data_IF_908294592293
#
_entry.id   IF_908294592293
#
_cell.length_a   1.000
_cell.length_b   1.000
_cell.length_c   1.000
_cell.angle_alpha   90.00
_cell.angle_beta   90.00
_cell.angle_gamma   90.00
#
_symmetry.space_group_name_H-M   'P 1'
#
loop_
_entity.id
_entity.type
_entity.pdbx_description
1 polymer ?
#
# COMPACT_ATOMS: atom_id res chain seq x y z
N UNK A 1 24.23 -2.69 -16.06
CA UNK A 1 23.08 -4.01 -15.37
C UNK A 1 22.60 -3.39 -14.88
N UNK A 2 21.20 -3.38 -15.25
CA UNK A 2 19.88 -3.27 -14.76
C UNK A 2 19.66 -3.45 -13.14
N UNK A 3 19.52 -2.13 -12.63
CA UNK A 3 19.55 -2.60 -10.92
C UNK A 3 18.12 -3.03 -10.41
N UNK A 4 18.56 -4.56 -9.51
CA UNK A 4 17.50 -4.99 -9.08
C UNK A 4 16.26 -4.23 -8.44
N UNK A 5 15.51 -4.10 -8.80
CA UNK A 5 14.37 -3.29 -8.62
C UNK A 5 12.67 -4.35 -7.93
N UNK A 6 12.84 -4.39 -6.75
CA UNK A 6 11.81 -4.86 -5.43
C UNK A 6 10.42 -4.41 -5.34
N UNK A 7 9.74 -5.30 -5.41
CA UNK A 7 8.23 -4.75 -5.39
C UNK A 7 7.73 -5.71 -4.15
N UNK A 8 7.81 -4.76 -2.94
CA UNK A 8 7.15 -5.00 -1.59
C UNK A 8 5.62 -5.40 -1.57
N UNK A 9 4.93 -6.49 -1.13
CA UNK A 9 3.62 -6.60 -0.55
C UNK A 9 3.24 -6.92 0.81
N UNK A 10 2.86 -6.03 1.43
CA UNK A 10 2.69 -5.76 2.69
C UNK A 10 1.24 -6.15 3.26
N UNK A 11 0.66 -7.35 3.82
CA UNK A 11 -0.60 -7.63 4.44
C UNK A 11 -1.24 -6.63 5.61
N UNK A 12 -2.46 -6.04 5.56
CA UNK A 12 -2.58 -5.06 6.34
C UNK A 12 -3.28 -5.64 7.38
N UNK A 13 -3.10 -6.75 7.44
CA UNK A 13 -3.69 -7.58 9.00
C UNK A 13 -2.89 -7.69 9.91
N UNK A 14 -1.71 -7.43 9.68
CA UNK A 14 -0.18 -6.83 10.23
C UNK A 14 -0.27 -5.83 11.09
N UNK A 15 -1.19 -4.95 10.69
CA UNK A 15 -0.80 -3.34 11.27
C UNK A 15 -1.98 -3.41 12.54
N UNK A 16 -2.70 -3.77 12.77
CA UNK A 16 -3.61 -3.37 13.80
C UNK A 16 -4.04 -5.07 14.15
N UNK A 17 -4.73 -4.72 15.52
CA UNK A 17 -5.02 -6.28 16.36
C UNK A 17 -6.25 -6.24 16.23
N UNK A 18 -7.13 -6.35 17.12
CA UNK A 18 -8.16 -6.76 17.29
C UNK A 18 -9.29 -5.31 17.69
N UNK A 19 -8.47 -5.11 18.68
CA UNK A 19 -8.60 -3.64 19.40
C UNK A 19 -8.99 -2.54 18.08
N UNK A 20 -8.06 -2.78 16.67
CA UNK A 20 -7.17 -1.76 16.22
C UNK A 20 -6.32 -0.65 16.96
N UNK A 21 -5.75 -1.03 17.78
CA UNK A 21 -4.48 -0.95 18.32
C UNK A 21 -3.13 -1.10 16.81
N UNK A 22 -2.39 -0.26 16.90
CA UNK A 22 -1.02 -0.52 15.80
C UNK A 22 -0.57 -1.32 16.84
N UNK A 23 0.07 -2.11 15.71
CA UNK A 23 1.28 -3.29 16.23
C UNK A 23 2.85 -2.69 16.08
N UNK A 24 3.09 -1.99 16.77
CA UNK A 24 3.96 -1.21 17.02
C UNK A 24 5.15 -1.75 16.79
N UNK A 25 5.64 -3.33 17.20
CA UNK A 25 7.25 -3.66 16.89
C UNK A 25 6.81 -4.43 15.18
N UNK A 26 5.81 -5.16 15.11
CA UNK A 26 5.52 -5.61 13.89
C UNK A 26 6.03 -4.09 12.81
N UNK A 27 4.98 -3.31 12.80
CA UNK A 27 5.47 -2.34 11.85
C UNK A 27 6.20 -1.62 11.78
N UNK A 28 6.99 -0.97 12.84
CA UNK A 28 8.71 -0.49 12.96
C UNK A 28 9.63 -1.77 12.49
N UNK A 29 9.67 -3.20 12.66
CA UNK A 29 10.68 -3.83 12.03
C UNK A 29 10.08 -3.74 10.27
N UNK A 30 8.99 -3.89 9.58
CA UNK A 30 8.60 -3.69 8.33
C UNK A 30 9.61 -2.09 7.76
N UNK A 31 8.83 -1.29 9.04
CA UNK A 31 9.96 0.20 8.74
C UNK A 31 11.09 0.07 8.25
N UNK A 32 11.85 -0.27 9.20
CA UNK A 32 13.21 -0.73 9.08
C UNK A 32 13.89 -1.45 8.11
N UNK A 33 13.23 -2.59 7.32
CA UNK A 33 13.49 -3.21 6.45
C UNK A 33 13.41 -2.72 5.33
N UNK A 34 12.25 -1.87 4.67
CA UNK A 34 11.74 -1.08 4.20
C UNK A 34 12.95 0.26 3.70
N UNK A 35 13.29 1.03 5.23
CA UNK A 35 14.12 2.00 4.66
C UNK A 35 15.97 2.04 4.71
N UNK A 36 16.39 0.23 5.21
CA UNK A 36 17.50 -0.09 4.70
C UNK A 36 18.20 -0.59 3.73
N UNK A 37 16.75 -0.58 2.74
CA UNK A 37 16.94 -1.46 1.35
C UNK A 37 17.15 -0.41 0.54
N UNK A 38 17.77 -1.12 -0.48
CA UNK A 38 18.51 0.05 -1.57
C UNK A 38 17.88 -0.80 -2.81
N UNK A 39 17.13 -1.68 -2.83
CA UNK A 39 16.33 -2.43 -4.03
C UNK A 39 14.90 -2.26 -3.97
N UNK A 40 13.97 -2.06 -2.62
CA UNK A 40 13.05 -1.46 -2.95
C UNK A 40 12.67 -0.34 -3.33
N UNK A 41 11.92 -0.35 -4.80
CA UNK A 41 11.61 0.60 -5.30
C UNK A 41 9.86 0.88 -4.96
N UNK A 42 9.06 -0.65 -4.80
CA UNK A 42 7.38 0.23 -4.37
C UNK A 42 7.17 -0.68 -3.03
N UNK A 43 5.78 -0.42 -2.49
CA UNK A 43 5.55 -1.47 -1.33
C UNK A 43 4.03 -0.83 -1.53
N UNK A 44 3.02 -2.09 -1.73
CA UNK A 44 1.82 -2.51 -1.73
C UNK A 44 1.26 -2.92 -0.62
N UNK A 45 0.34 -2.31 0.37
CA UNK A 45 -0.15 -2.43 1.74
C UNK A 45 -1.79 -2.65 1.44
N UNK A 46 -2.00 -3.66 1.88
CA UNK A 46 -3.67 -4.10 1.94
C UNK A 46 -4.00 -3.45 3.00
N UNK A 47 -5.64 -3.20 3.02
CA UNK A 47 -6.65 -3.02 3.96
C UNK A 47 -7.24 -3.86 5.40
N UNK A 48 -6.69 -4.70 5.77
CA UNK A 48 -6.05 -5.22 6.93
C UNK A 48 -7.87 -5.12 7.55
N UNK A 49 -7.59 -5.01 9.30
CA UNK A 49 -8.58 -5.32 10.15
C UNK A 49 -9.77 -3.92 9.70
N UNK A 50 -8.92 -2.50 9.55
CA UNK A 50 -10.17 -1.64 9.47
C UNK A 50 -10.47 -1.43 8.12
N UNK A 51 -10.33 -2.43 6.81
CA UNK A 51 -11.61 -2.32 5.37
C UNK A 51 -12.24 -3.19 6.19
N UNK A 52 -12.16 -4.56 6.96
CA UNK A 52 -13.06 -5.56 7.48
C UNK A 52 -13.95 -5.19 8.30
N UNK A 53 -13.77 -4.00 9.32
CA UNK A 53 -14.77 -3.41 10.32
C UNK A 53 -15.68 -2.33 8.91
N UNK A 54 -15.26 -1.55 8.38
CA UNK A 54 -15.56 -0.48 7.57
C UNK A 54 -16.46 -1.54 6.15
N UNK A 55 -16.12 -2.80 5.53
CA UNK A 55 -16.79 -3.67 4.92
C UNK A 55 -18.28 -4.16 5.95
N UNK A 56 -17.76 -4.27 6.90
CA UNK A 56 -19.09 -4.98 7.69
C UNK A 56 -20.04 -3.86 8.09
N UNK A 57 -20.09 -2.78 8.38
CA UNK A 57 -20.44 -1.49 8.56
C UNK A 57 -21.34 -1.11 7.55
N UNK A 58 -20.97 -0.99 6.21
CA UNK A 58 -20.91 -0.56 5.18
C UNK A 58 -22.48 -1.81 4.71
N UNK A 59 -21.83 -3.36 5.08
CA UNK A 59 -22.79 -4.65 4.61
C UNK A 59 -24.13 -4.36 5.30
N UNK A 60 -24.41 -3.70 7.17
CA UNK A 60 -25.63 -3.18 8.11
C UNK A 60 -25.67 -2.31 6.91
N UNK A 61 -26.01 -1.75 5.77
CA UNK A 61 -26.65 -0.95 4.85
C UNK A 61 -26.68 -1.16 3.72
N UNK A 62 -27.08 -2.39 3.07
CA UNK A 62 -27.07 -3.37 2.23
C UNK A 62 -26.03 -2.98 1.17
N UNK A 63 -24.92 -2.41 1.46
CA UNK A 63 -23.66 -1.93 0.48
C UNK A 63 -23.61 -3.44 -0.73
N UNK A 64 -23.30 -3.31 -2.00
CA UNK A 64 -23.00 -4.07 -2.94
C UNK A 64 -21.79 -4.49 -2.63
N UNK A 65 -20.97 -5.34 -3.78
CA UNK A 65 -19.72 -6.17 -3.20
C UNK A 65 -18.64 -4.86 -4.29
N UNK A 66 -19.15 -4.27 -5.11
CA UNK A 66 -18.35 -2.45 -5.51
C UNK A 66 -17.96 -1.73 -4.32
N UNK A 67 -19.22 -1.51 -3.73
CA UNK A 67 -18.83 -0.26 -2.39
C UNK A 67 -17.99 -1.01 -1.69
N UNK A 68 -17.84 -2.24 -1.31
CA UNK A 68 -17.24 -2.60 0.04
C UNK A 68 -16.06 -2.75 -0.63
N UNK A 69 -15.69 -3.30 -1.48
CA UNK A 69 -14.03 -3.49 -2.17
C UNK A 69 -13.65 -1.81 -2.53
N UNK A 70 -14.50 -0.47 -2.44
CA UNK A 70 -14.27 0.67 -2.32
C UNK A 70 -13.25 0.73 -0.94
N UNK A 71 -14.69 0.53 -0.02
CA UNK A 71 -13.97 0.35 1.35
C UNK A 71 -12.80 -0.58 1.59
N UNK A 72 -12.58 -1.28 1.00
CA UNK A 72 -11.41 -1.80 1.19
C UNK A 72 -10.14 -1.27 0.81
N UNK A 73 -10.32 -0.39 -0.44
CA UNK A 73 -9.22 -0.12 -1.57
C UNK A 73 -9.09 1.66 -0.28
N UNK A 74 -10.08 1.91 0.08
CA UNK A 74 -9.58 3.15 1.15
C UNK A 74 -9.26 3.22 2.20
N UNK A 75 -9.48 1.84 2.70
CA UNK A 75 -8.82 1.70 4.09
C UNK A 75 -7.66 1.17 3.61
N UNK A 76 -6.94 0.61 2.28
CA UNK A 76 -5.68 0.29 1.93
C UNK A 76 -4.60 1.41 1.78
N UNK A 77 -5.25 2.75 0.86
CA UNK A 77 -4.89 4.10 0.79
C UNK A 77 -4.52 4.60 2.42
N UNK A 78 -5.13 4.54 3.74
CA UNK A 78 -4.56 5.05 4.72
C UNK A 78 -3.37 4.13 5.09
N UNK A 79 -3.78 2.83 5.18
CA UNK A 79 -2.47 2.31 5.15
C UNK A 79 -1.48 2.61 4.97
N UNK A 80 -1.43 2.78 3.52
CA UNK A 80 -0.33 3.88 2.72
C UNK A 80 -0.17 4.20 2.86
N UNK A 81 -0.52 5.82 3.74
CA UNK A 81 0.00 6.95 3.94
C UNK A 81 0.37 7.01 5.35
N UNK A 82 -0.15 6.30 6.10
CA UNK A 82 0.82 5.42 7.71
C UNK A 82 1.77 5.29 7.10
N UNK A 83 2.29 4.01 6.34
CA UNK A 83 3.52 3.85 5.89
C UNK A 83 4.41 4.98 5.28
N UNK A 84 3.97 5.87 4.15
CA UNK A 84 4.49 7.19 3.80
C UNK A 84 4.77 7.82 5.23
N UNK A 85 4.40 8.13 5.72
CA UNK A 85 4.55 9.10 6.99
C UNK A 85 5.77 8.36 8.04
N UNK A 86 5.46 7.34 8.34
CA UNK A 86 6.59 6.25 9.04
C UNK A 86 7.88 6.26 7.93
N UNK A 87 7.78 6.20 7.04
CA UNK A 87 9.33 6.06 6.15
C UNK A 87 9.85 7.56 5.78
N UNK A 88 9.06 8.37 6.40
CA UNK A 88 9.48 9.96 5.75
C UNK A 88 10.26 10.54 4.83
N UNK A 89 11.66 10.60 4.55
CA UNK A 89 12.34 11.17 3.42
C UNK A 89 12.54 10.09 2.36
N UNK A 90 12.50 8.99 2.87
CA UNK A 90 12.64 7.80 2.27
C UNK A 90 11.24 7.36 1.55
N UNK A 91 10.19 7.63 1.71
CA UNK A 91 8.89 7.75 1.15
C UNK A 91 8.39 8.58 -0.25
N UNK A 92 8.24 8.04 -1.58
CA UNK A 92 7.90 9.07 -2.16
C UNK A 92 6.25 9.84 -1.78
N UNK A 93 6.33 11.54 -1.68
CA UNK A 93 5.18 11.58 -0.53
C UNK A 93 3.65 11.67 -0.86
N UNK A 94 3.22 11.02 -1.84
CA UNK A 94 1.91 10.57 -2.26
C UNK A 94 1.31 9.26 -2.05
N UNK A 95 0.50 8.72 -2.01
CA UNK A 95 0.15 7.61 -2.07
C UNK A 95 -0.28 7.09 -3.98
N UNK A 96 0.22 6.43 -4.31
CA UNK A 96 0.29 5.72 -5.61
C UNK A 96 -1.66 5.21 -5.83
N UNK A 97 -2.21 5.82 -6.31
CA UNK A 97 -3.97 5.20 -6.84
C UNK A 97 -4.40 4.73 -8.05
N UNK A 98 -3.37 4.88 -8.89
CA UNK A 98 -3.20 3.79 -10.06
C UNK A 98 -2.36 3.75 -11.28
N UNK A 99 -2.41 2.96 -12.29
CA UNK A 99 -1.59 2.79 -13.02
C UNK A 99 -1.04 4.45 -13.85
N UNK A 100 -2.40 4.99 -13.84
CA UNK A 100 -1.49 6.52 -14.28
C UNK A 100 -0.85 7.06 -13.32
N UNK A 101 -1.65 7.17 -11.96
CA UNK A 101 -0.59 8.21 -11.45
C UNK A 101 0.62 7.21 -11.23
N UNK A 102 1.21 6.14 -11.20
CA UNK A 102 2.35 5.58 -11.14
C UNK A 102 3.00 5.73 -12.10
N UNK A 103 3.07 6.05 -13.71
CA UNK A 103 3.77 6.28 -14.73
C UNK A 103 4.10 7.96 -14.53
N UNK A 104 2.71 8.77 -13.67
CA UNK A 104 3.34 10.34 -14.07
C UNK A 104 4.24 10.45 -12.77
N UNK A 105 4.54 9.39 -11.66
CA UNK A 105 5.47 9.52 -10.47
C UNK A 105 6.31 8.72 -10.72
N UNK A 106 6.57 7.56 -11.68
CA UNK A 106 7.65 6.82 -11.32
C UNK A 106 9.40 7.44 -11.49
N UNK A 107 8.97 8.78 -12.80
CA UNK A 107 10.24 9.17 -13.22
C UNK A 107 11.06 9.81 -11.80
N UNK A 108 9.80 10.61 -11.14
CA UNK A 108 10.41 12.01 -9.92
C UNK A 108 11.02 10.53 -9.15
N UNK A 109 10.02 9.67 -8.51
CA UNK A 109 10.44 9.20 -7.65
C UNK A 109 11.76 8.20 -7.31
N UNK A 110 12.28 8.05 -8.86
CA UNK A 110 13.13 7.18 -9.63
C UNK A 110 14.67 7.81 -9.53
N UNK A 111 14.11 9.35 -9.70
CA UNK A 111 15.44 9.89 -9.94
C UNK A 111 15.78 10.84 -8.28
N UNK A 112 14.62 10.82 -7.54
CA UNK A 112 15.03 10.99 -5.88
C UNK A 112 15.03 9.48 -5.28
N UNK A 113 15.26 8.36 -5.87
CA UNK A 113 15.48 7.26 -4.87
C UNK A 113 14.31 6.95 -3.75
N UNK A 114 13.28 7.52 -4.16
CA UNK A 114 12.50 7.41 -2.98
C UNK A 114 11.66 6.46 -3.03
N UNK A 115 11.20 5.66 -2.40
CA UNK A 115 10.44 4.40 -2.57
C UNK A 115 8.80 4.76 -2.85
N UNK A 116 7.77 4.29 -3.84
CA UNK A 116 6.45 4.45 -3.86
C UNK A 116 5.98 3.62 -2.63
N UNK A 117 4.29 3.99 -2.45
CA UNK A 117 3.56 3.12 -1.66
C UNK A 117 2.02 3.26 -2.12
N UNK A 118 1.47 2.03 -2.29
CA UNK A 118 0.53 1.97 -3.01
C UNK A 118 -0.88 0.99 -2.07
N UNK A 119 -1.93 2.07 -2.42
CA UNK A 119 -2.97 0.58 -1.95
C UNK A 119 -3.37 -0.22 -2.96
N UNK A 120 -5.05 -0.23 -2.83
CA UNK A 120 -6.19 -0.62 -3.56
C UNK A 120 -6.32 -0.01 -4.89
N UNK A 121 -6.16 -0.12 -6.28
CA UNK A 121 -6.09 0.56 -7.66
C UNK A 121 -8.39 0.69 -7.73
N UNK A 122 -8.39 -0.26 -8.00
CA UNK A 122 -10.08 -0.75 -8.64
C UNK A 122 -10.72 -1.93 -8.08
N UNK A 123 -12.31 -1.79 -7.60
CA UNK A 123 -12.91 -3.26 -7.28
C UNK A 123 -12.67 -3.86 -7.97
N UNK A 124 -12.92 -5.40 -7.40
CA UNK A 124 -12.76 -6.86 -7.74
C UNK A 124 -11.39 -7.24 -7.78
N UNK A 125 -10.56 -6.15 -7.53
CA UNK A 125 -8.99 -6.63 -6.94
C UNK A 125 -8.65 -6.81 -6.18
N UNK A 126 -7.44 -7.33 -5.77
CA UNK A 126 -6.97 -7.59 -4.30
C UNK A 126 -5.02 -6.89 -4.52
N UNK A 127 -4.78 -6.28 -3.37
CA UNK A 127 -3.39 -5.75 -3.39
C UNK A 127 -2.48 -5.93 -4.03
N UNK A 128 -2.55 -7.68 -3.82
CA UNK A 128 -1.51 -8.71 -4.61
C UNK A 128 -1.27 -8.37 -6.32
N UNK A 129 -2.47 -8.34 -6.92
CA UNK A 129 -3.16 -7.60 -8.46
C UNK A 129 -1.99 -6.70 -8.24
N UNK A 130 -2.93 -5.53 -7.33
CA UNK A 130 -1.37 -4.01 -7.78
C UNK A 130 -0.44 -4.49 -7.90
N UNK A 131 -0.01 -5.47 -6.84
CA UNK A 131 2.22 -5.59 -6.70
C UNK A 131 2.14 -6.25 -7.93
N UNK A 132 1.76 -7.23 -8.46
CA UNK A 132 1.97 -7.44 -10.11
C UNK A 132 2.30 -6.81 -11.47
N UNK A 133 1.37 -5.48 -11.11
CA UNK A 133 0.71 -4.60 -12.22
C UNK A 133 1.77 -3.34 -11.69
N UNK A 134 2.64 -3.37 -10.61
CA UNK A 134 3.28 -2.41 -10.34
C UNK A 134 4.61 -2.77 -10.44
N UNK A 135 4.84 -3.93 -10.39
CA UNK A 135 6.47 -5.11 -10.59
C UNK A 135 6.37 -5.17 -12.10
N UNK A 136 5.20 -5.27 -12.90
CA UNK A 136 5.80 -5.27 -14.56
C UNK A 136 5.67 -3.89 -14.96
N UNK A 137 5.39 -2.74 -14.54
CA UNK A 137 5.54 -1.09 -14.87
C UNK A 137 7.12 -1.22 -14.40
N UNK A 138 7.47 -1.82 -13.61
CA UNK A 138 8.62 -1.37 -13.00
C UNK A 138 9.70 -1.79 -14.24
N UNK A 139 9.71 -2.90 -15.00
CA UNK A 139 10.76 -3.65 -15.48
C UNK A 139 10.62 -2.45 -17.00
#
# INVERSE_FOLDING_TARGET
MTERKIVLKMGGSLLFDENLALRLDSFSTIVNVVKKSQHVAAVVIGGGKIARKFIQAAREFQANESRCDTFGIQASRLNALLLITALDSRAYPVVIESPRSFNLNAVTASISQRIMVAGGFIPGQSTTSVTFQIAEMLE
#
